data_IF_896284502981
#
_entry.id   IF_896284502981
#
_cell.length_a   1.000
_cell.length_b   1.000
_cell.length_c   1.000
_cell.angle_alpha   90.00
_cell.angle_beta   90.00
_cell.angle_gamma   90.00
#
_symmetry.space_group_name_H-M   'P 1'
#
loop_
_entity.id
_entity.type
_entity.pdbx_description
1 polymer ?
#
# COMPACT_ATOMS: atom_id res chain seq x y z
N UNK A 1 15.89 27.05 3.30
CA UNK A 1 17.50 27.30 3.10
C UNK A 1 18.22 26.58 2.65
N UNK A 2 18.56 26.45 1.53
CA UNK A 2 19.14 25.11 0.78
C UNK A 2 20.94 24.66 1.07
N UNK A 3 21.39 24.04 1.63
CA UNK A 3 22.97 23.84 1.26
C UNK A 3 23.94 25.26 2.24
N UNK A 4 24.70 24.80 3.38
CA UNK A 4 25.93 25.20 3.66
C UNK A 4 26.12 23.84 4.47
N UNK A 5 26.81 22.79 4.08
CA UNK A 5 27.98 22.54 4.57
C UNK A 5 29.13 22.33 3.10
N UNK A 6 30.57 22.50 3.59
CA UNK A 6 31.09 22.55 2.34
C UNK A 6 32.77 21.32 2.98
N UNK A 7 32.08 20.37 3.08
CA UNK A 7 33.26 19.37 2.93
C UNK A 7 33.97 19.56 2.17
N UNK A 8 35.39 19.64 2.43
CA UNK A 8 36.25 19.40 1.43
C UNK A 8 37.06 18.55 0.94
N UNK A 9 36.16 17.26 0.21
CA UNK A 9 36.69 16.55 -0.66
C UNK A 9 35.77 16.60 -1.81
N UNK A 10 36.14 16.76 -3.05
CA UNK A 10 35.16 16.66 -4.31
C UNK A 10 34.64 15.03 -4.33
N UNK A 11 33.97 14.42 -3.14
CA UNK A 11 33.28 13.40 -3.71
C UNK A 11 31.36 13.67 -2.89
N UNK A 12 30.73 13.49 -3.86
CA UNK A 12 29.63 13.50 -3.43
C UNK A 12 29.25 13.17 -1.67
N UNK A 13 28.84 13.69 -1.16
CA UNK A 13 28.40 12.54 0.40
C UNK A 13 27.00 12.13 -0.23
N UNK A 14 27.37 10.52 -0.24
CA UNK A 14 26.25 9.70 -0.49
C UNK A 14 24.98 9.56 0.68
N UNK A 15 25.32 9.74 2.19
CA UNK A 15 24.40 9.85 2.98
C UNK A 15 23.69 10.83 2.69
N UNK A 16 24.42 11.83 2.94
CA UNK A 16 23.20 13.56 2.53
C UNK A 16 22.73 13.21 1.26
N UNK A 17 22.70 12.52 0.47
CA UNK A 17 22.32 12.51 -1.33
C UNK A 17 21.03 11.45 -1.26
N UNK A 18 21.36 10.42 -0.53
CA UNK A 18 20.27 9.15 0.16
C UNK A 18 19.22 9.99 0.61
N UNK A 19 19.73 10.50 2.17
CA UNK A 19 19.19 11.30 3.04
C UNK A 19 17.85 12.38 2.20
N UNK A 20 18.31 13.30 1.67
CA UNK A 20 17.54 14.23 0.42
C UNK A 20 16.93 13.55 -0.39
N UNK A 21 16.98 12.59 -1.44
CA UNK A 21 16.32 12.01 -1.82
C UNK A 21 15.22 11.09 -1.44
N UNK A 22 15.57 10.58 -0.21
CA UNK A 22 14.47 10.06 0.32
C UNK A 22 13.15 10.42 1.19
N UNK A 23 13.80 11.92 1.31
CA UNK A 23 13.22 12.94 2.11
C UNK A 23 12.35 13.64 0.96
N UNK A 24 12.48 13.86 -0.35
CA UNK A 24 11.95 14.29 -1.61
C UNK A 24 10.62 13.39 -1.61
N UNK A 25 11.22 12.02 -2.24
CA UNK A 25 9.94 10.74 -2.24
C UNK A 25 8.54 10.54 -1.20
N UNK A 26 9.62 10.84 -0.09
CA UNK A 26 8.44 11.23 1.22
C UNK A 26 7.68 11.94 1.03
N UNK A 27 8.49 13.33 1.20
CA UNK A 27 6.90 14.62 0.59
C UNK A 27 6.27 14.16 -0.57
N UNK A 28 6.94 13.95 -1.94
CA UNK A 28 6.12 13.58 -2.95
C UNK A 28 5.09 12.55 -3.04
N UNK A 29 5.60 11.68 -2.25
CA UNK A 29 4.59 10.79 -1.67
C UNK A 29 3.10 11.02 -0.75
N UNK A 30 3.77 11.81 0.05
CA UNK A 30 2.73 12.91 0.74
C UNK A 30 1.70 13.36 0.15
N UNK A 31 2.22 14.22 -0.65
CA UNK A 31 1.56 15.01 -1.43
C UNK A 31 0.50 14.44 -2.92
N UNK A 32 0.63 12.98 -2.79
CA UNK A 32 0.29 12.57 -4.61
C UNK A 32 -1.02 11.97 -3.61
N UNK A 33 -0.18 11.10 -2.07
CA UNK A 33 -1.51 10.32 -1.12
C UNK A 33 -2.60 11.04 -1.21
N UNK A 34 -2.63 12.46 -0.32
CA UNK A 34 -3.10 13.82 -0.22
C UNK A 34 -4.07 13.81 -1.06
N UNK A 35 -3.62 14.17 -2.40
CA UNK A 35 -4.83 14.47 -3.58
C UNK A 35 -5.55 13.13 -3.90
N UNK A 36 -5.16 11.81 -4.45
CA UNK A 36 -5.88 10.62 -4.31
C UNK A 36 -7.21 10.58 -3.18
N UNK A 37 -7.23 10.64 -1.82
CA UNK A 37 -7.78 11.04 -0.74
C UNK A 37 -8.88 12.00 -0.76
N UNK A 38 -8.48 13.03 -1.55
CA UNK A 38 -9.25 14.34 -1.70
C UNK A 38 -10.71 13.58 -2.32
N UNK A 39 -12.05 13.81 -1.65
CA UNK A 39 -13.03 12.80 -2.45
C UNK A 39 -14.12 14.24 -2.20
N UNK A 40 -14.89 14.68 -3.52
CA UNK A 40 -15.74 15.45 -3.49
C UNK A 40 -17.40 14.66 -2.51
N UNK A 41 -17.84 15.85 -1.86
CA UNK A 41 -19.00 15.74 -1.38
C UNK A 41 -20.23 14.85 -2.04
N UNK A 42 -21.18 13.81 -2.16
CA UNK A 42 -21.90 13.41 -2.55
C UNK A 42 -23.22 14.55 -2.95
N UNK A 43 -23.79 13.95 -4.35
CA UNK A 43 -24.98 15.08 -4.61
C UNK A 43 -25.79 14.75 -3.86
N UNK A 44 -26.51 15.45 -4.14
CA UNK A 44 -27.82 15.91 -3.29
C UNK A 44 -28.53 14.26 -3.08
N UNK A 45 -29.21 13.92 -4.10
CA UNK A 45 -29.26 12.53 -3.96
C UNK A 45 -28.94 11.43 -3.33
N UNK A 46 -27.68 11.54 -3.06
CA UNK A 46 -27.05 10.63 -2.41
C UNK A 46 -26.60 11.12 -0.38
N UNK A 47 -26.77 12.25 -0.45
CA UNK A 47 -27.40 12.84 0.90
C UNK A 47 -28.02 12.53 2.03
N UNK A 48 -29.16 11.55 1.28
CA UNK A 48 -29.82 10.72 2.78
C UNK A 48 -30.13 9.63 2.23
N UNK A 49 -30.15 8.13 3.58
CA UNK A 49 -30.07 7.39 3.36
C UNK A 49 -30.92 6.37 4.07
N UNK A 50 -31.48 5.39 3.88
CA UNK A 50 -32.41 4.32 4.69
C UNK A 50 -31.94 3.91 5.86
N UNK A 51 -31.71 4.28 7.11
CA UNK A 51 -30.92 3.72 8.41
C UNK A 51 -32.05 2.56 8.80
N UNK A 52 -31.55 1.21 9.03
CA UNK A 52 -31.72 0.32 9.32
C UNK A 52 -33.01 0.27 11.22
N UNK A 53 -32.88 1.84 11.97
CA UNK A 53 -33.54 1.62 12.81
C UNK A 53 -35.18 2.50 12.31
N UNK A 54 -35.28 2.30 11.14
CA UNK A 54 -36.25 3.17 10.32
C UNK A 54 -36.34 4.79 10.27
N UNK A 55 -35.68 5.30 10.56
CA UNK A 55 -34.94 6.37 10.33
C UNK A 55 -34.27 7.01 9.01
N UNK A 56 -34.26 8.15 8.85
CA UNK A 56 -33.31 9.23 7.18
C UNK A 56 -31.92 9.50 8.39
N UNK A 57 -30.77 8.74 7.51
CA UNK A 57 -29.27 9.33 7.70
C UNK A 57 -29.27 10.56 6.92
N UNK A 58 -28.93 11.37 7.46
CA UNK A 58 -28.54 12.65 6.85
C UNK A 58 -26.87 12.98 6.25
N UNK A 59 -26.22 13.26 4.92
CA UNK A 59 -24.92 13.25 5.19
C UNK A 59 -24.76 14.62 6.14
N UNK A 60 -23.66 15.27 6.62
CA UNK A 60 -23.00 16.49 7.26
C UNK A 60 -22.20 17.11 6.37
N UNK A 61 -21.14 16.67 6.92
CA UNK A 61 -19.82 17.22 6.28
C UNK A 61 -18.85 16.03 6.48
N UNK A 62 -18.15 16.04 5.68
CA UNK A 62 -16.71 15.18 5.50
C UNK A 62 -15.80 15.43 6.40
N UNK A 63 -15.78 14.23 7.76
CA UNK A 63 -14.97 14.54 8.98
C UNK A 63 -13.62 14.25 8.56
N UNK A 64 -12.24 15.01 8.78
CA UNK A 64 -11.33 15.13 8.80
C UNK A 64 -11.11 13.89 9.74
N UNK A 65 -9.97 12.68 9.52
CA UNK A 65 -9.29 11.90 10.13
C UNK A 65 -8.05 11.84 9.31
N UNK A 66 -6.52 11.52 10.31
CA UNK A 66 -5.53 10.60 10.10
C UNK A 66 -5.38 9.97 9.73
N UNK A 67 -4.44 9.86 8.73
CA UNK A 67 -4.61 8.54 8.25
C UNK A 67 -3.20 8.22 8.32
N UNK A 68 -2.45 6.96 8.43
CA UNK A 68 -1.28 6.61 8.71
C UNK A 68 -1.01 5.63 6.86
N UNK A 69 -0.19 6.41 6.36
CA UNK A 69 0.55 5.91 5.41
C UNK A 69 2.17 5.06 5.10
N UNK A 70 2.81 4.31 4.14
CA UNK A 70 3.54 3.86 4.36
C UNK A 70 5.15 4.70 4.89
N UNK A 71 4.66 6.13 3.96
CA UNK A 71 4.88 7.74 3.97
C UNK A 71 4.60 8.36 5.52
N UNK A 72 4.24 7.74 6.88
CA UNK A 72 4.02 8.08 7.92
C UNK A 72 2.39 8.61 7.76
N UNK A 73 1.93 9.91 8.71
CA UNK A 73 0.90 10.21 8.91
C UNK A 73 0.32 11.53 7.58
N UNK A 74 -1.27 11.17 7.22
CA UNK A 74 -1.43 12.61 6.61
C UNK A 74 -2.70 13.18 7.05
N UNK A 75 -2.86 14.37 7.39
CA UNK A 75 -4.03 15.09 7.87
C UNK A 75 -5.31 15.33 6.65
N UNK A 76 -6.61 15.76 7.33
CA UNK A 76 -7.25 16.32 6.61
C UNK A 76 -8.11 15.83 5.57
N UNK A 77 -8.31 14.23 5.58
CA UNK A 77 -8.83 13.62 4.71
C UNK A 77 -10.19 12.92 5.06
N UNK A 78 -11.29 12.47 3.96
CA UNK A 78 -12.43 12.14 4.69
C UNK A 78 -12.39 10.88 4.90
N UNK A 79 -13.29 10.73 5.87
CA UNK A 79 -13.29 9.32 6.51
C UNK A 79 -13.90 8.30 5.97
N UNK A 80 -13.56 7.95 4.60
CA UNK A 80 -14.12 6.78 3.89
C UNK A 80 -13.41 5.45 3.86
N UNK A 81 -13.78 4.32 4.16
CA UNK A 81 -13.23 3.46 3.94
C UNK A 81 -12.89 2.56 2.84
N UNK A 82 -11.88 2.50 2.54
CA UNK A 82 -11.49 1.99 1.52
C UNK A 82 -10.38 0.65 1.49
N UNK A 83 -11.05 -0.42 0.94
CA UNK A 83 -10.09 -1.77 1.28
C UNK A 83 -8.50 -1.57 0.46
N UNK A 84 -7.62 -1.72 0.78
CA UNK A 84 -6.33 -2.00 0.24
C UNK A 84 -5.73 -3.32 0.13
N UNK A 85 -5.48 -4.06 -0.87
CA UNK A 85 -5.53 -5.55 -0.72
C UNK A 85 -3.52 -5.11 -1.18
N UNK A 86 -3.25 -5.68 -0.26
CA UNK A 86 -1.28 -6.17 -0.70
C UNK A 86 -0.77 -7.64 -0.77
N UNK A 87 -0.07 -8.06 -1.80
CA UNK A 87 0.40 -9.46 -1.60
C UNK A 87 1.49 -9.29 -1.80
N UNK A 88 2.41 -10.14 -1.70
CA UNK A 88 3.87 -11.30 -1.98
C UNK A 88 4.07 -12.57 -2.27
N UNK A 89 4.70 -12.28 -3.40
CA UNK A 89 4.96 -13.56 -4.45
C UNK A 89 6.34 -13.77 -4.14
N UNK A 90 6.51 -15.03 -3.71
CA UNK A 90 8.14 -15.66 -4.13
C UNK A 90 8.20 -16.90 -4.12
N UNK A 91 9.37 -17.49 -4.59
CA UNK A 91 9.58 -19.21 -4.90
C UNK A 91 10.77 -19.58 -3.81
N UNK A 92 10.52 -20.44 -3.37
CA UNK A 92 11.50 -21.28 -2.71
C UNK A 92 11.71 -22.55 -2.86
N UNK A 93 13.18 -22.65 -3.25
CA UNK A 93 13.56 -24.09 -3.90
C UNK A 93 14.98 -24.67 -3.15
N UNK A 94 15.27 -23.74 -2.05
CA UNK A 94 16.31 -24.39 -1.23
C UNK A 94 16.19 -24.04 0.36
N UNK A 95 16.62 -24.92 1.38
CA UNK A 95 16.74 -25.02 2.36
C UNK A 95 18.21 -24.50 3.15
N UNK A 96 18.41 -24.08 4.11
CA UNK A 96 19.54 -23.94 4.85
C UNK A 96 20.33 -25.45 5.02
N UNK A 97 21.27 -25.15 6.30
CA UNK A 97 21.69 -26.23 6.84
C UNK A 97 21.07 -26.59 8.20
N UNK A 98 20.38 -26.06 8.98
CA UNK A 98 19.54 -26.44 10.03
C UNK A 98 18.21 -27.12 9.26
N UNK A 99 17.72 -27.13 7.79
CA UNK A 99 16.74 -27.40 7.20
C UNK A 99 15.75 -26.53 7.24
N UNK A 100 16.04 -25.20 7.58
CA UNK A 100 15.06 -23.72 7.48
C UNK A 100 14.40 -23.39 5.48
N UNK A 101 13.22 -23.12 5.44
CA UNK A 101 13.11 -22.69 4.06
C UNK A 101 13.94 -21.48 3.52
N UNK A 102 14.60 -21.60 2.56
CA UNK A 102 15.73 -20.36 1.88
C UNK A 102 14.68 -19.77 0.92
N UNK A 103 14.14 -18.55 0.88
CA UNK A 103 13.47 -18.04 -0.41
C UNK A 103 14.73 -17.92 -1.71
N UNK A 104 14.21 -18.02 -2.72
CA UNK A 104 14.69 -17.96 -4.10
C UNK A 104 15.59 -16.15 -4.41
N UNK A 105 16.56 -16.21 -4.38
CA UNK A 105 17.42 -15.05 -4.90
C UNK A 105 16.27 -14.30 -5.55
N UNK A 106 15.49 -12.97 -5.80
CA UNK A 106 15.16 -12.13 -6.66
C UNK A 106 13.67 -13.07 -7.30
N UNK A 107 13.44 -14.01 -6.25
CA UNK A 107 11.85 -14.01 -6.64
C UNK A 107 10.87 -13.25 -6.39
N UNK A 108 11.13 -12.16 -5.47
CA UNK A 108 10.27 -11.73 -4.59
C UNK A 108 9.59 -10.68 -5.55
N UNK A 109 8.08 -10.45 -5.13
CA UNK A 109 7.19 -9.28 -5.91
C UNK A 109 6.50 -9.02 -5.16
N UNK A 110 6.22 -7.50 -4.98
CA UNK A 110 5.13 -6.94 -4.20
C UNK A 110 4.41 -6.35 -5.15
N UNK A 111 2.68 -6.48 -4.64
CA UNK A 111 1.87 -5.84 -5.56
C UNK A 111 0.79 -5.12 -4.65
N UNK A 112 -0.02 -4.18 -4.84
CA UNK A 112 -0.60 -3.48 -4.15
C UNK A 112 -2.08 -2.56 -4.74
N UNK A 113 -2.98 -2.91 -4.67
CA UNK A 113 -4.20 -1.93 -5.09
C UNK A 113 -5.07 -1.68 -4.31
N UNK A 114 -5.69 -0.50 -4.28
CA UNK A 114 -7.35 -0.39 -3.63
C UNK A 114 -8.36 -0.85 -4.87
N UNK A 115 -8.66 -2.60 -4.78
CA UNK A 115 -9.43 -2.86 -5.78
C UNK A 115 -10.21 -4.00 -4.75
N UNK A 116 -11.31 -4.60 -5.46
CA UNK A 116 -12.09 -5.48 -5.05
C UNK A 116 -11.44 -7.13 -4.77
N UNK A 117 -11.21 -7.67 -3.59
CA UNK A 117 -11.10 -8.90 -3.75
C UNK A 117 -10.65 -10.21 -4.83
N UNK A 118 -11.69 -10.25 -5.90
CA UNK A 118 -12.13 -10.50 -6.72
C UNK A 118 -11.06 -9.86 -7.83
N UNK A 119 -10.73 -8.53 -8.08
CA UNK A 119 -9.99 -8.06 -9.37
C UNK A 119 -7.78 -8.42 -8.42
N UNK A 120 -7.89 -8.54 -7.40
CA UNK A 120 -6.71 -8.59 -6.67
C UNK A 120 -6.49 -10.13 -6.65
N UNK A 121 -7.46 -10.82 -6.69
CA UNK A 121 -7.13 -12.18 -6.70
C UNK A 121 -6.57 -13.13 -7.99
N UNK A 122 -7.33 -11.74 -8.98
CA UNK A 122 -7.03 -12.32 -10.07
C UNK A 122 -5.07 -11.70 -11.07
N UNK A 123 -5.03 -10.75 -10.38
CA UNK A 123 -3.53 -10.28 -10.23
C UNK A 123 -2.61 -10.72 -9.10
N UNK A 124 -3.02 -11.42 -8.15
CA UNK A 124 -1.80 -12.21 -7.37
C UNK A 124 -1.56 -13.28 -7.82
N UNK A 125 -2.65 -13.86 -8.62
CA UNK A 125 -2.33 -14.67 -9.34
C UNK A 125 -1.46 -15.01 -10.42
N UNK A 126 -2.10 -13.93 -11.06
CA UNK A 126 -1.44 -13.86 -12.89
C UNK A 126 0.42 -13.98 -12.13
N UNK A 127 0.56 -12.94 -11.17
CA UNK A 127 2.11 -13.00 -10.79
C UNK A 127 2.41 -14.34 -10.43
N UNK A 128 1.70 -15.42 -9.20
CA UNK A 128 1.54 -16.74 -8.74
C UNK A 128 2.56 -17.19 -10.24
N UNK A 129 1.37 -17.32 -11.02
CA UNK A 129 1.55 -18.16 -12.41
C UNK A 129 2.46 -17.70 -12.97
N UNK A 130 2.88 -16.49 -13.79
CA UNK A 130 4.05 -16.02 -14.18
C UNK A 130 5.83 -16.61 -13.14
N UNK A 131 5.51 -17.08 -12.33
CA UNK A 131 6.42 -17.74 -11.13
C UNK A 131 6.64 -18.98 -11.03
N UNK A 132 6.07 -19.78 -11.60
CA UNK A 132 5.80 -21.26 -11.88
C UNK A 132 4.96 -21.95 -10.92
N UNK A 133 3.62 -21.61 -10.25
CA UNK A 133 2.52 -21.63 -9.79
C UNK A 133 2.25 -23.05 -10.33
N UNK A 134 1.84 -23.43 -11.49
CA UNK A 134 1.47 -24.84 -12.02
C UNK A 134 2.53 -26.16 -11.52
N UNK A 135 3.93 -25.60 -11.46
CA UNK A 135 4.69 -26.44 -11.36
C UNK A 135 5.61 -26.54 -9.87
N UNK A 136 4.66 -25.72 -9.35
CA UNK A 136 5.09 -25.84 -7.39
C UNK A 136 4.76 -26.92 -6.88
N UNK A 137 5.59 -27.66 -6.55
CA UNK A 137 5.16 -28.98 -5.46
C UNK A 137 4.59 -28.91 -4.62
N UNK A 138 4.53 -27.95 -3.89
CA UNK A 138 4.05 -26.71 -2.84
C UNK A 138 3.62 -25.43 -2.84
N UNK A 139 2.24 -25.31 -2.79
CA UNK A 139 1.30 -24.32 -2.97
C UNK A 139 1.16 -23.58 -1.51
N UNK A 140 1.33 -22.66 -0.92
CA UNK A 140 1.63 -22.23 0.32
C UNK A 140 0.72 -20.69 0.24
N UNK A 141 -0.04 -20.61 0.55
CA UNK A 141 -1.15 -18.63 0.44
C UNK A 141 -1.11 -18.54 2.35
N UNK A 142 -0.80 -17.24 2.74
CA UNK A 142 -0.96 -16.72 3.62
C UNK A 142 -1.69 -15.81 3.84
N UNK A 143 -3.16 -15.89 4.25
CA UNK A 143 -3.83 -14.32 4.56
C UNK A 143 -3.44 -13.78 5.84
N UNK A 144 -3.94 -12.78 6.39
CA UNK A 144 -3.83 -12.10 7.47
C UNK A 144 -5.31 -12.32 8.18
N UNK A 145 -6.01 -13.33 7.78
CA UNK A 145 -7.34 -13.59 8.81
C UNK A 145 -8.07 -12.26 8.03
N UNK A 146 -8.31 -11.74 7.34
CA UNK A 146 -9.55 -11.05 7.43
C UNK A 146 -10.11 -11.12 6.06
N UNK A 147 -11.84 -10.94 6.60
CA UNK A 147 -12.80 -12.03 5.70
C UNK A 147 -12.31 -11.25 3.84
N UNK A 148 -12.61 -12.27 3.15
CA UNK A 148 -11.99 -12.13 1.82
C UNK A 148 -13.01 -11.89 0.69
N UNK A 149 -13.49 -10.70 0.99
CA UNK A 149 -14.65 -10.48 0.19
C UNK A 149 -14.43 -9.15 -1.09
#
# INVERSE_FOLDING_TARGET
MLFQDRGNTGRIDLEATEMAMRAALRRAGDAALSQLLQFPAPSEEGRTLACPCGQQAHYREPRSKPVMSAAGPVEGQPAHTRQVKLGCVFTQTTWDKEGYPIRDPDSTTYTGAIESAEEFGRRIYAEAYGRGWSRALQKVVIGDGAEWT
#
